data_IF_803543355695
#
_entry.id   IF_803543355695
#
_cell.length_a   1.000
_cell.length_b   1.000
_cell.length_c   1.000
_cell.angle_alpha   90.00
_cell.angle_beta   90.00
_cell.angle_gamma   90.00
#
_symmetry.space_group_name_H-M   'P 1'
#
loop_
_entity.id
_entity.type
_entity.pdbx_description
1 polymer ?
#
# COMPACT_ATOMS: atom_id res chain seq x y z
N UNK A 1 -18.10 -6.04 -8.69
CA UNK A 1 -17.61 -4.98 -9.45
C UNK A 1 -17.60 -3.77 -8.76
N UNK A 2 -18.76 -3.72 -8.57
CA UNK A 2 -19.60 -1.70 -8.29
C UNK A 2 -18.97 -0.84 -7.37
N UNK A 3 -18.93 -1.82 -5.93
CA UNK A 3 -18.12 -1.44 -4.67
C UNK A 3 -17.15 -1.11 -4.46
N UNK A 4 -15.95 -1.14 -5.56
CA UNK A 4 -14.58 -1.10 -6.11
C UNK A 4 -14.22 0.66 -6.08
N UNK A 5 -15.20 1.57 -6.62
CA UNK A 5 -14.82 2.65 -7.04
C UNK A 5 -14.59 3.60 -5.97
N UNK A 6 -15.25 2.96 -5.12
CA UNK A 6 -15.05 3.84 -3.93
C UNK A 6 -13.30 3.80 -3.04
N UNK A 7 -13.25 3.08 -2.85
CA UNK A 7 -12.05 2.44 -1.85
C UNK A 7 -10.64 2.70 -3.00
N UNK A 8 -11.08 2.71 -4.69
CA UNK A 8 -10.13 2.91 -5.32
C UNK A 8 -9.92 4.34 -5.84
N UNK A 9 -11.16 4.74 -5.64
CA UNK A 9 -11.01 6.40 -5.66
C UNK A 9 -10.20 7.23 -4.84
N UNK A 10 -10.47 6.52 -3.48
CA UNK A 10 -9.73 7.07 -2.60
C UNK A 10 -8.03 7.06 -2.52
N UNK A 11 -7.87 5.57 -3.03
CA UNK A 11 -6.12 5.09 -3.28
C UNK A 11 -5.91 6.16 -4.04
N UNK A 12 -6.48 6.48 -5.03
CA UNK A 12 -5.82 7.29 -6.20
C UNK A 12 -5.88 8.50 -5.94
N UNK A 13 -7.11 8.90 -4.87
CA UNK A 13 -6.81 10.12 -4.48
C UNK A 13 -6.17 10.98 -3.76
N UNK A 14 -5.52 9.88 -3.11
CA UNK A 14 -4.56 10.05 -1.51
C UNK A 14 -3.18 9.84 -2.34
N UNK A 15 -3.10 8.79 -3.37
CA UNK A 15 -1.64 9.18 -3.57
C UNK A 15 -1.77 10.64 -4.67
N UNK A 16 -2.65 10.97 -5.12
CA UNK A 16 -2.45 11.98 -5.88
C UNK A 16 -1.95 13.36 -5.39
N UNK A 17 -2.68 13.08 -4.04
CA UNK A 17 -2.10 14.35 -2.72
C UNK A 17 -0.79 14.34 -2.15
N UNK A 18 -0.72 13.07 -1.97
CA UNK A 18 1.03 12.38 -2.10
C UNK A 18 1.98 13.26 -2.66
N UNK A 19 2.06 12.96 -4.29
CA UNK A 19 2.90 13.62 -4.93
C UNK A 19 2.70 15.27 -5.11
N UNK A 20 1.43 15.92 -4.84
CA UNK A 20 1.56 17.65 -4.88
C UNK A 20 2.53 17.47 -3.72
N UNK A 21 2.62 17.23 -2.33
CA UNK A 21 3.05 17.87 -1.88
C UNK A 21 4.70 18.36 -2.07
N UNK A 22 5.25 16.96 -2.36
CA UNK A 22 6.81 17.50 -2.26
C UNK A 22 7.26 18.74 -3.22
N UNK A 23 6.25 18.08 -4.69
CA UNK A 23 6.59 19.43 -5.58
C UNK A 23 6.18 20.57 -5.18
N UNK A 24 5.16 20.81 -4.33
CA UNK A 24 4.59 22.42 -3.38
C UNK A 24 5.57 22.69 -2.62
N UNK A 25 6.70 21.43 -1.66
CA UNK A 25 7.69 22.02 -0.92
C UNK A 25 8.95 21.84 -1.40
N UNK A 26 9.54 21.38 -2.73
CA UNK A 26 10.20 21.83 -3.35
C UNK A 26 10.92 23.26 -4.51
N UNK A 27 9.08 24.03 -5.07
CA UNK A 27 9.07 25.16 -5.25
C UNK A 27 9.12 26.12 -4.20
N UNK A 28 8.88 25.94 -2.93
CA UNK A 28 9.22 26.88 -1.91
C UNK A 28 10.81 26.73 -1.39
N UNK A 29 11.17 25.61 -1.34
CA UNK A 29 12.55 25.58 -1.18
C UNK A 29 13.80 26.29 -2.56
N UNK A 30 13.57 26.12 -3.31
CA UNK A 30 14.51 26.31 -4.48
C UNK A 30 13.86 27.58 -5.58
N UNK A 31 12.65 27.85 -5.24
CA UNK A 31 12.25 29.04 -6.23
C UNK A 31 11.89 28.55 -7.50
N UNK A 32 12.34 27.44 -8.21
CA UNK A 32 12.56 27.29 -9.74
C UNK A 32 11.48 26.46 -9.60
N UNK A 33 10.81 26.39 -11.44
CA UNK A 33 9.88 25.61 -11.72
C UNK A 33 10.51 24.75 -13.06
N UNK A 34 10.17 23.45 -12.53
CA UNK A 34 11.00 22.28 -13.37
C UNK A 34 9.95 22.06 -14.44
N UNK A 35 10.21 21.15 -15.70
CA UNK A 35 9.56 20.56 -16.33
C UNK A 35 8.99 19.38 -15.79
N UNK A 36 9.79 18.90 -14.93
CA UNK A 36 9.33 17.64 -14.38
C UNK A 36 8.23 18.03 -13.07
N UNK A 37 8.79 18.97 -12.38
CA UNK A 37 7.62 19.17 -11.95
C UNK A 37 6.05 19.84 -12.05
N UNK A 38 6.14 20.52 -13.49
CA UNK A 38 4.97 20.40 -14.09
C UNK A 38 4.22 19.10 -14.20
N UNK A 39 4.99 18.22 -14.91
CA UNK A 39 4.42 16.79 -15.22
C UNK A 39 3.98 15.41 -14.09
N UNK A 40 4.38 15.98 -12.50
CA UNK A 40 4.06 15.42 -11.63
C UNK A 40 2.76 16.17 -11.17
N UNK A 41 2.67 17.47 -11.24
CA UNK A 41 1.08 17.84 -11.05
C UNK A 41 0.56 17.54 -12.64
N UNK A 42 0.76 17.25 -13.27
CA UNK A 42 -0.31 17.12 -14.22
C UNK A 42 -0.59 15.78 -13.95
N UNK A 43 0.01 14.78 -13.84
CA UNK A 43 0.08 13.32 -13.58
C UNK A 43 -1.20 13.34 -12.12
N UNK A 44 -0.54 14.44 -10.95
CA UNK A 44 -1.41 13.97 -9.86
C UNK A 44 -2.93 15.04 -10.31
N UNK A 45 -2.94 15.83 -10.79
CA UNK A 45 -4.61 16.30 -11.41
C UNK A 45 -5.01 15.48 -12.14
N UNK A 46 -4.62 14.53 -12.58
CA UNK A 46 -5.29 13.43 -13.50
C UNK A 46 -5.82 12.57 -12.52
N UNK A 47 -4.82 11.90 -11.89
CA UNK A 47 -5.25 11.23 -10.71
C UNK A 47 -6.16 11.71 -9.57
N UNK A 48 -6.24 12.84 -8.96
CA UNK A 48 -7.59 13.42 -8.36
C UNK A 48 -8.60 13.12 -8.83
N UNK A 49 -8.97 13.78 -10.41
CA UNK A 49 -9.87 13.54 -11.09
C UNK A 49 -10.30 11.75 -11.10
N UNK A 50 -9.85 12.06 -11.73
CA UNK A 50 -9.92 9.76 -11.53
C UNK A 50 -10.43 9.39 -10.02
N UNK A 51 -9.54 9.66 -9.25
CA UNK A 51 -10.24 9.50 -7.58
C UNK A 51 -11.79 9.71 -7.41
N UNK A 52 -11.94 11.23 -7.22
CA UNK A 52 -13.01 11.81 -7.43
C UNK A 52 -13.96 11.06 -7.58
N UNK A 53 -13.72 10.79 -9.24
CA UNK A 53 -14.68 9.97 -10.14
C UNK A 53 -15.21 9.01 -9.84
N UNK A 54 -14.10 7.89 -8.79
CA UNK A 54 -14.24 6.64 -8.37
C UNK A 54 -15.28 6.95 -7.31
N UNK A 55 -14.78 7.48 -6.50
CA UNK A 55 -15.71 8.13 -5.36
C UNK A 55 -16.70 8.56 -5.57
N UNK A 56 -17.14 9.05 -6.47
CA UNK A 56 -18.72 9.88 -6.63
C UNK A 56 -19.21 8.55 -7.39
N UNK A 57 -18.68 8.26 -8.43
CA UNK A 57 -19.89 6.99 -8.70
C UNK A 57 -19.74 5.91 -7.82
N UNK A 58 -19.09 5.23 -7.39
CA UNK A 58 -18.84 4.20 -6.59
C UNK A 58 -20.12 4.73 -5.12
N UNK A 59 -19.88 5.95 -4.44
CA UNK A 59 -20.95 6.56 -3.65
C UNK A 59 -22.26 6.58 -3.76
N UNK A 60 -22.45 6.59 -5.21
CA UNK A 60 -24.11 6.68 -5.93
C UNK A 60 -24.68 5.20 -6.35
N UNK A 61 -24.09 4.47 -5.51
CA UNK A 61 -24.72 2.77 -5.76
C UNK A 61 -24.62 1.89 -4.36
N UNK A 62 -25.84 1.85 -3.89
CA UNK A 62 -26.06 0.75 -3.03
C UNK A 62 -25.32 -0.78 -3.26
N UNK A 63 -24.65 -1.27 -2.41
CA UNK A 63 -24.46 -2.50 -3.00
C UNK A 63 -23.61 -3.30 -0.88
N UNK A 64 -23.71 -4.34 -1.02
CA UNK A 64 -23.85 -4.84 0.42
C UNK A 64 -22.14 -4.71 0.82
N UNK A 65 -22.23 -3.97 2.08
CA UNK A 65 -20.78 -4.16 2.39
C UNK A 65 -19.47 -4.59 2.51
N UNK A 66 -18.56 -4.07 1.80
CA UNK A 66 -16.96 -5.01 1.84
C UNK A 66 -17.02 -5.66 3.10
N UNK A 67 -16.73 -7.03 3.43
CA UNK A 67 -16.35 -7.51 4.43
C UNK A 67 -15.10 -7.06 5.18
N UNK A 68 -14.79 -7.15 6.70
CA UNK A 68 -14.17 -6.19 6.87
C UNK A 68 -12.56 -6.64 7.00
N UNK A 69 -12.11 -7.87 6.97
CA UNK A 69 -11.19 -8.68 6.05
C UNK A 69 -10.76 -7.80 4.69
N UNK A 70 -11.50 -8.04 3.95
CA UNK A 70 -11.12 -7.17 2.90
C UNK A 70 -10.80 -5.15 3.31
N UNK A 71 -11.54 -4.59 3.64
CA UNK A 71 -10.89 -3.45 4.11
C UNK A 71 -9.76 -3.55 4.92
N UNK A 72 -9.46 -4.26 5.69
CA UNK A 72 -8.28 -4.15 6.39
C UNK A 72 -7.24 -4.18 5.47
N UNK A 73 -7.23 -5.25 4.46
CA UNK A 73 -5.99 -5.58 3.31
C UNK A 73 -6.19 -4.24 2.12
N UNK A 74 -6.99 -3.72 1.87
CA UNK A 74 -7.34 -2.67 1.05
C UNK A 74 -6.57 -1.29 1.69
N UNK A 75 -6.81 -0.88 2.94
CA UNK A 75 -6.19 0.07 3.71
C UNK A 75 -4.84 -0.01 3.76
N UNK A 76 -3.85 -1.66 3.86
CA UNK A 76 -2.76 -1.81 4.32
C UNK A 76 -2.49 -1.26 2.81
N UNK A 77 -3.37 -2.13 1.75
CA UNK A 77 -2.04 -1.66 -0.03
C UNK A 77 -2.37 -0.13 -0.12
N UNK A 78 -3.11 0.56 0.39
CA UNK A 78 -4.01 1.76 -0.18
C UNK A 78 -2.29 2.82 0.92
N UNK A 79 -1.44 2.12 1.94
CA UNK A 79 -0.56 2.48 2.65
C UNK A 79 0.76 2.75 1.74
N UNK A 80 0.71 1.28 1.42
CA UNK A 80 2.25 1.19 0.46
C UNK A 80 2.01 1.99 -0.91
N UNK A 81 0.84 2.28 -1.60
CA UNK A 81 0.39 2.74 -2.70
C UNK A 81 1.44 4.35 -2.34
N UNK A 82 0.62 4.95 -1.05
CA UNK A 82 0.79 6.21 -0.63
C UNK A 82 2.49 6.22 -0.85
N UNK A 83 3.29 5.23 0.38
CA UNK A 83 4.78 4.75 0.11
C UNK A 83 5.55 5.19 -1.17
N UNK A 84 5.04 4.45 -1.84
CA UNK A 84 5.69 4.00 -3.15
C UNK A 84 5.09 5.87 -3.84
N UNK A 85 4.36 6.24 -3.88
CA UNK A 85 3.90 7.74 -4.41
C UNK A 85 4.82 8.31 -3.86
N UNK A 86 4.87 8.68 -2.97
CA UNK A 86 5.73 9.65 -1.71
C UNK A 86 7.29 9.67 -2.28
N UNK A 87 7.98 8.18 -1.66
CA UNK A 87 8.84 8.24 -2.91
C UNK A 87 9.37 8.33 -3.98
N UNK A 88 8.66 8.60 -5.13
CA UNK A 88 8.44 8.42 -6.19
C UNK A 88 8.63 10.05 -6.39
N UNK A 89 7.70 10.45 -5.86
CA UNK A 89 7.52 12.15 -5.57
C UNK A 89 9.16 12.85 -5.04
N UNK A 90 9.60 12.45 -3.92
CA UNK A 90 11.17 12.50 -3.62
C UNK A 90 11.76 12.73 -4.38
N UNK A 91 12.00 11.43 -4.94
CA UNK A 91 13.34 11.13 -6.15
C UNK A 91 12.92 12.10 -7.25
N UNK A 92 11.77 12.50 -7.88
CA UNK A 92 11.91 13.07 -8.45
C UNK A 92 11.92 14.75 -8.42
N UNK A 93 11.62 15.00 -7.17
CA UNK A 93 11.82 16.39 -6.86
C UNK A 93 13.39 16.88 -6.22
N UNK A 94 13.73 15.21 -5.62
CA UNK A 94 15.05 15.77 -4.77
C UNK A 94 17.01 15.14 -5.73
N UNK A 95 16.04 14.39 -6.18
CA UNK A 95 16.98 13.28 -7.51
C UNK A 95 17.20 13.40 -8.66
N UNK A 96 17.12 14.77 -9.25
CA UNK A 96 17.01 15.55 -10.66
C UNK A 96 16.36 14.30 -11.50
N UNK A 97 14.98 13.87 -11.12
CA UNK A 97 14.24 13.22 -11.85
C UNK A 97 15.06 11.71 -12.25
N UNK A 98 15.87 10.73 -11.77
CA UNK A 98 16.32 9.75 -11.34
C UNK A 98 14.88 8.57 -10.67
N UNK A 99 14.03 8.20 -11.65
CA UNK A 99 13.03 7.20 -11.59
C UNK A 99 13.53 6.34 -11.28
N UNK A 100 14.46 5.45 -11.66
CA UNK A 100 14.69 3.79 -11.76
C UNK A 100 15.12 3.74 -10.53
N UNK A 101 13.96 3.07 -9.71
CA UNK A 101 14.23 2.24 -8.16
C UNK A 101 13.04 1.43 -8.07
N UNK A 102 13.38 0.66 -7.19
CA UNK A 102 12.50 -0.52 -6.74
C UNK A 102 11.17 -0.40 -6.51
N UNK A 103 10.64 0.56 -6.04
CA UNK A 103 9.41 1.02 -5.58
C UNK A 103 8.46 1.58 -6.65
N UNK A 104 9.65 1.97 -7.94
CA UNK A 104 8.48 2.14 -9.28
C UNK A 104 8.25 1.14 -10.00
N UNK A 105 8.73 0.28 -9.79
CA UNK A 105 8.47 -1.19 -10.09
C UNK A 105 7.66 -1.95 -9.25
N UNK A 106 7.68 -1.80 -8.17
CA UNK A 106 6.55 -2.37 -7.60
C UNK A 106 4.73 -1.27 -7.26
N UNK A 107 4.87 -0.44 -7.54
CA UNK A 107 4.06 0.72 -7.71
C UNK A 107 2.39 0.24 -8.80
N UNK A 108 2.92 -0.25 -10.21
CA UNK A 108 1.86 -1.10 -10.85
C UNK A 108 1.76 -2.50 -10.08
N UNK A 109 2.64 -3.34 -9.90
CA UNK A 109 2.04 -4.32 -9.37
C UNK A 109 1.04 -4.21 -7.75
N UNK A 110 1.44 -3.22 -7.25
CA UNK A 110 0.56 -3.20 -6.06
C UNK A 110 -0.92 -2.52 -6.34
N UNK A 111 -0.87 -1.37 -7.10
CA UNK A 111 -2.21 -1.25 -8.21
C UNK A 111 -2.93 -2.11 -8.59
N UNK A 112 -2.54 -2.89 -9.10
CA UNK A 112 -3.11 -3.97 -10.18
C UNK A 112 -3.80 -5.00 -9.04
N UNK A 113 -3.01 -5.22 -7.57
CA UNK A 113 -2.76 -5.79 -6.44
C UNK A 113 -4.26 -5.88 -5.84
N UNK A 114 -4.62 -4.26 -5.69
CA UNK A 114 -5.09 -3.45 -5.25
C UNK A 114 -6.88 -3.50 -6.27
N UNK A 115 -6.81 -3.22 -7.50
CA UNK A 115 -8.01 -3.80 -8.04
C UNK A 115 -8.41 -5.18 -8.06
N UNK A 116 -7.37 -6.15 -7.91
CA UNK A 116 -7.76 -7.80 -7.60
C UNK A 116 -8.23 -7.81 -6.79
N UNK A 117 -8.05 -6.78 -5.15
CA UNK A 117 -8.63 -7.31 -3.86
C UNK A 117 -9.92 -6.72 -4.20
N UNK A 118 -10.02 -5.25 -4.82
CA UNK A 118 -11.24 -5.07 -4.82
C UNK A 118 -12.61 -6.02 -5.58
N UNK A 119 -11.89 -6.18 -6.73
CA UNK A 119 -12.81 -6.94 -7.43
C UNK A 119 -13.03 -8.54 -7.32
N UNK A 120 -12.41 -8.54 -5.94
CA UNK A 120 -13.04 -9.67 -5.21
C UNK A 120 -12.32 -10.66 -6.21
N UNK A 121 -11.22 -11.07 -6.98
CA UNK A 121 -9.91 -11.98 -7.61
C UNK A 121 -9.57 -12.46 -6.73
N UNK A 122 -10.02 -14.19 -6.69
CA UNK A 122 -9.29 -15.42 -6.31
C UNK A 122 -7.65 -15.69 -6.16
N UNK A 123 -6.67 -14.98 -7.25
CA UNK A 123 -5.78 -14.81 -7.13
C UNK A 123 -5.17 -13.52 -6.93
N UNK A 124 -5.72 -12.36 -6.45
CA UNK A 124 -5.49 -11.40 -5.49
C UNK A 124 -5.28 -11.87 -4.06
N UNK A 125 -6.10 -12.49 -3.74
CA UNK A 125 -6.28 -12.99 -2.44
C UNK A 125 -4.98 -13.85 -2.12
N UNK A 126 -4.85 -14.92 -3.34
CA UNK A 126 -3.63 -15.48 -2.90
C UNK A 126 -2.10 -14.97 -2.46
N UNK A 127 -2.35 -13.73 -3.97
CA UNK A 127 -1.13 -12.90 -3.65
C UNK A 127 -0.92 -11.79 -2.49
N UNK A 128 -1.90 -11.74 -2.16
CA UNK A 128 -1.89 -10.67 -0.90
C UNK A 128 -1.54 -11.71 0.10
N UNK A 129 -1.66 -12.63 0.48
CA UNK A 129 -1.66 -13.58 1.82
C UNK A 129 -0.08 -13.87 1.61
N UNK A 130 0.58 -14.09 0.14
CA UNK A 130 1.68 -14.93 0.36
C UNK A 130 2.63 -13.90 0.17
N UNK A 131 1.96 -12.67 -0.54
CA UNK A 131 3.14 -10.86 0.06
C UNK A 131 3.11 -10.32 1.60
N UNK A 132 1.94 -10.51 1.96
CA UNK A 132 1.94 -10.41 3.27
C UNK A 132 2.51 -10.86 4.44
N UNK A 133 2.79 -12.35 4.39
CA UNK A 133 3.60 -13.49 4.68
C UNK A 133 5.18 -13.07 4.56
N UNK A 134 5.70 -13.15 3.21
CA UNK A 134 6.85 -12.83 2.95
C UNK A 134 7.37 -11.31 3.64
N UNK A 135 7.02 -10.36 3.34
CA UNK A 135 6.46 -9.09 3.90
C UNK A 135 6.90 -9.15 5.54
N UNK A 136 6.02 -10.26 6.16
CA UNK A 136 6.28 -10.06 7.50
C UNK A 136 7.27 -10.34 7.56
N UNK A 137 7.77 -11.72 7.30
CA UNK A 137 9.38 -12.58 7.88
C UNK A 137 10.25 -11.38 7.34
N UNK A 138 10.47 -10.88 6.25
CA UNK A 138 11.36 -9.53 5.89
C UNK A 138 11.54 -8.75 6.87
N UNK A 139 10.54 -7.87 6.99
CA UNK A 139 9.74 -7.20 8.23
C UNK A 139 10.92 -7.26 9.62
N UNK A 140 10.49 -8.42 10.18
CA UNK A 140 10.68 -9.47 11.88
C UNK A 140 12.09 -9.03 11.70
N UNK A 141 12.75 -10.13 10.28
CA UNK A 141 14.19 -10.22 9.91
C UNK A 141 15.38 -8.70 10.04
N UNK A 142 14.24 -7.95 9.44
CA UNK A 142 15.23 -6.28 9.62
C UNK A 142 15.17 -6.07 10.51
N UNK A 143 14.19 -6.43 11.18
CA UNK A 143 14.05 -5.36 12.66
C UNK A 143 14.97 -5.61 13.90
N UNK A 144 15.33 -7.28 13.28
CA UNK A 144 16.42 -8.07 14.61
C UNK A 144 17.62 -8.06 13.74
N UNK A 145 17.87 -7.15 12.76
CA UNK A 145 19.53 -7.15 12.18
C UNK A 145 19.71 -4.95 12.19
N UNK A 146 19.00 -4.42 12.70
CA UNK A 146 19.00 -3.30 12.90
C UNK A 146 19.79 -2.73 13.62
N UNK A 147 20.23 -3.45 15.11
CA UNK A 147 20.72 -3.26 16.38
C UNK A 147 21.86 -3.40 15.81
N UNK A 148 22.49 -4.53 14.56
CA UNK A 148 23.74 -4.78 14.40
C UNK A 148 24.26 -4.17 13.35
N UNK A 149 23.54 -4.27 12.42
CA UNK A 149 23.66 -3.21 10.66
C UNK A 149 24.45 -2.09 11.59
N UNK A 150 25.74 -1.56 9.98
CA UNK A 150 26.40 -1.11 10.42
C UNK A 150 25.07 0.27 9.19
N UNK A 151 24.27 0.84 9.70
CA UNK A 151 23.19 1.94 9.15
C UNK A 151 23.99 3.09 8.88
N UNK A 152 24.46 3.97 7.83
CA UNK A 152 24.39 5.15 7.32
C UNK A 152 23.82 5.65 6.09
N UNK A 153 23.73 6.78 6.63
CA UNK A 153 23.19 7.86 5.52
C UNK A 153 24.01 9.29 5.48
N UNK A 154 24.60 8.87 3.92
CA UNK A 154 25.47 9.92 3.32
C UNK A 154 26.81 9.75 3.96
N UNK A 155 27.43 8.65 4.56
CA UNK A 155 28.22 8.23 4.88
C UNK A 155 28.38 8.68 6.51
N UNK A 156 27.51 9.09 6.68
CA UNK A 156 27.09 9.65 8.49
C UNK A 156 26.53 8.68 9.32
N UNK A 157 26.92 7.66 10.07
CA UNK A 157 26.43 6.75 10.52
C UNK A 157 25.49 6.39 11.66
N UNK A 158 24.02 6.23 11.53
CA UNK A 158 22.51 6.45 11.85
C UNK A 158 22.76 6.87 13.67
N UNK A 159 22.49 7.88 13.64
CA UNK A 159 22.45 7.09 15.56
C UNK A 159 21.91 6.61 16.21
N UNK A 160 21.43 6.02 17.54
CA UNK A 160 20.62 5.25 17.79
C UNK A 160 18.98 5.82 18.34
N UNK A 161 18.83 6.56 18.23
CA UNK A 161 17.68 7.17 18.10
C UNK A 161 16.72 6.77 16.85
N UNK A 162 17.94 6.76 15.71
CA UNK A 162 17.27 6.80 14.57
C UNK A 162 17.15 5.65 14.16
N UNK A 163 18.05 4.15 14.66
CA UNK A 163 17.92 2.86 14.79
C UNK A 163 16.64 2.35 15.26
N UNK A 164 16.15 3.28 16.35
CA UNK A 164 14.69 2.85 17.50
C UNK A 164 13.65 3.11 16.32
N UNK A 165 13.57 4.57 15.47
CA UNK A 165 12.49 4.96 14.85
C UNK A 165 12.56 4.38 13.58
N UNK A 166 13.57 3.37 13.07
CA UNK A 166 13.40 2.53 12.05
C UNK A 166 12.74 1.40 12.30
N UNK A 167 13.41 0.69 13.72
CA UNK A 167 12.85 -0.59 13.50
C UNK A 167 11.40 0.06 14.88
N UNK A 168 10.84 0.95 15.16
CA UNK A 168 9.15 0.97 15.38
C UNK A 168 7.97 1.32 13.95
N UNK A 169 8.58 1.88 13.18
CA UNK A 169 8.38 2.22 11.53
C UNK A 169 8.15 0.44 10.88
N UNK A 170 9.61 -0.44 11.26
CA UNK A 170 9.26 -1.18 10.65
C UNK A 170 8.16 -2.53 11.37
N UNK A 171 8.14 -2.18 12.59
CA UNK A 171 7.06 -2.98 13.42
C UNK A 171 5.94 -2.70 13.23
N UNK A 172 5.59 -0.98 13.07
CA UNK A 172 3.65 -1.02 12.13
C UNK A 172 3.71 -1.89 11.37
N UNK A 173 4.74 -1.84 10.15
CA UNK A 173 4.20 -2.47 9.13
C UNK A 173 4.24 -3.91 9.13
N UNK A 174 5.36 -4.49 10.37
CA UNK A 174 4.53 -5.73 10.48
C UNK A 174 3.13 -6.18 11.13
N UNK A 175 2.62 -5.02 11.82
CA UNK A 175 1.30 -5.13 12.44
C UNK A 175 0.17 -4.89 11.40
N UNK A 176 0.67 -4.09 10.78
CA UNK A 176 -0.50 -3.68 9.44
C UNK A 176 -0.34 -5.15 8.32
N UNK A 177 0.68 -5.45 7.91
CA UNK A 177 0.82 -6.64 7.15
C UNK A 177 0.12 -7.83 8.10
N UNK A 178 0.59 -8.06 9.34
CA UNK A 178 -0.41 -9.09 10.11
C UNK A 178 -1.39 -9.29 10.27
N UNK A 179 -2.10 -7.75 11.23
CA UNK A 179 -3.28 -7.47 10.84
C UNK A 179 -4.12 -8.04 9.47
N UNK A 180 -3.69 -7.51 8.35
CA UNK A 180 -3.90 -7.98 6.92
C UNK A 180 -3.91 -9.74 6.55
N UNK A 181 -2.93 -10.06 6.82
CA UNK A 181 -2.94 -12.04 6.46
C UNK A 181 -3.66 -12.48 7.67
N UNK A 182 -4.02 -12.47 8.83
CA UNK A 182 -4.99 -12.43 9.36
C UNK A 182 -6.67 -12.41 9.71
N UNK A 183 -6.84 -11.09 8.55
CA UNK A 183 -7.78 -10.80 8.73
C UNK A 183 -8.53 -11.45 6.97
N UNK A 184 -7.38 -11.83 5.96
CA UNK A 184 -8.37 -12.28 4.70
C UNK A 184 -8.42 -13.62 5.46
N UNK A 185 -7.67 -14.39 6.50
CA UNK A 185 -8.27 -15.75 6.84
C UNK A 185 -9.65 -16.25 7.27
N UNK A 186 -10.32 -15.43 7.34
CA UNK A 186 -11.52 -15.08 8.14
C UNK A 186 -12.21 -16.24 7.21
N UNK A 187 -13.48 -16.53 7.66
CA UNK A 187 -14.73 -17.16 6.85
C UNK A 187 -15.32 -16.30 5.69
N UNK A 188 -15.84 -14.86 6.05
CA UNK A 188 -16.89 -13.92 5.65
C UNK A 188 -15.75 -13.51 4.14
N UNK A 189 -14.52 -13.37 4.25
CA UNK A 189 -13.81 -12.96 3.42
C UNK A 189 -12.93 -14.05 2.91
N UNK A 190 -12.88 -15.46 2.85
CA UNK A 190 -12.85 -16.09 1.88
C UNK A 190 -14.03 -16.50 0.71
N UNK A 191 -15.30 -16.14 1.79
CA UNK A 191 -16.68 -16.23 0.90
C UNK A 191 -16.41 -15.29 -0.28
N UNK A 192 -15.72 -14.30 -0.08
CA UNK A 192 -15.99 -13.08 -0.60
C UNK A 192 -15.00 -13.26 -1.64
N UNK A 193 -14.11 -14.03 -2.10
CA UNK A 193 -13.05 -14.18 -2.65
C UNK A 193 -13.50 -15.64 -3.79
N UNK A 194 -14.95 -16.21 -3.25
CA UNK A 194 -14.91 -17.35 -4.02
C UNK A 194 -14.33 -18.56 -3.76
N UNK A 195 -13.84 -18.80 -2.62
CA UNK A 195 -12.86 -19.79 -1.49
C UNK A 195 -14.00 -20.35 -0.59
N UNK A 196 -13.44 -22.06 -0.78
CA UNK A 196 -14.34 -23.03 -0.15
C UNK A 196 -14.27 -22.48 1.42
N UNK A 197 -14.98 -22.76 2.56
CA UNK A 197 -14.95 -22.68 3.93
C UNK A 197 -14.43 -24.09 3.87
N UNK A 198 -13.21 -24.29 4.81
CA UNK A 198 -12.59 -25.60 4.93
C UNK A 198 -14.00 -26.09 5.80
N UNK A 199 -14.37 -27.11 5.37
CA UNK A 199 -15.29 -27.80 6.08
C UNK A 199 -14.70 -28.20 7.55
N UNK A 200 -15.06 -28.31 8.63
CA UNK A 200 -15.06 -29.31 9.94
C UNK A 200 -15.26 -29.83 9.43
N UNK A 201 -14.00 -30.91 9.49
CA UNK A 201 -13.85 -32.48 9.42
C UNK A 201 -14.32 -32.83 11.18
N UNK A 202 -15.83 -32.94 11.13
CA UNK A 202 -16.60 -33.75 11.79
C UNK A 202 -15.84 -35.04 12.46
N UNK A 203 -15.09 -35.06 13.44
CA UNK A 203 -14.25 -36.16 13.66
C UNK A 203 -15.44 -37.63 14.13
N UNK A 204 -15.42 -38.51 13.14
CA UNK A 204 -15.87 -39.48 13.54
C UNK A 204 -16.24 -40.02 14.78
N UNK A 205 -17.86 -39.58 15.10
CA UNK A 205 -17.96 -40.18 16.08
C UNK A 205 -17.60 -41.92 16.41
N UNK A 206 -16.87 -42.07 16.97
CA UNK A 206 -16.34 -44.26 16.98
C UNK A 206 -17.87 -44.23 17.99
N UNK A 207 -18.53 -45.08 17.91
CA UNK A 207 -19.80 -46.03 18.31
C UNK A 207 -18.99 -46.98 19.21
#
# INVERSE_FOLDING_TARGET
MRQAFVPIGWAVFFSALALIVPVVMGRLEDGLWTFARGAVLGVAGSLLAVGVTLVWTGSRQSSPPLPAGVRIALAANIVFLAFFALELSDRIVRQEGRIGYWSTYLHLPTLALFGGLVAGRRWAWWTWRLVSALSVLWFVGFAVLVPFARLQSDGIPIPWYGRVYVMAVTLAFVAILTAAFRSLGRPETRNWFGLPIAAKVSKPTVA
#
